data_IF_179137312172
#
_entry.id   IF_179137312172
#
_cell.length_a   1.000
_cell.length_b   1.000
_cell.length_c   1.000
_cell.angle_alpha   90.00
_cell.angle_beta   90.00
_cell.angle_gamma   90.00
#
_symmetry.space_group_name_H-M   'P 1'
#
loop_
_entity.id
_entity.type
_entity.pdbx_description
1 polymer ?
#
# COMPACT_ATOMS: atom_id res chain seq x y z
N UNK A 1 -1.03 -26.84 -22.32
CA UNK A 1 0.84 -26.35 -22.62
C UNK A 1 1.72 -25.62 -21.42
N UNK A 2 2.80 -26.57 -21.00
CA UNK A 2 3.15 -26.29 -19.97
C UNK A 2 4.51 -25.47 -20.05
N UNK A 3 4.21 -23.92 -19.54
CA UNK A 3 5.41 -23.25 -19.72
C UNK A 3 6.53 -23.88 -18.70
N UNK A 4 7.71 -24.37 -19.69
CA UNK A 4 8.76 -24.50 -19.39
C UNK A 4 9.74 -23.42 -18.28
N UNK A 5 9.62 -24.03 -17.57
CA UNK A 5 10.78 -23.29 -16.17
C UNK A 5 12.04 -23.64 -16.74
N UNK A 6 12.68 -22.49 -17.32
CA UNK A 6 13.74 -21.75 -17.79
C UNK A 6 14.71 -22.18 -17.24
N UNK A 7 15.55 -23.12 -17.10
CA UNK A 7 16.46 -23.53 -16.23
C UNK A 7 17.63 -22.38 -16.10
N UNK A 8 17.35 -21.32 -15.02
CA UNK A 8 18.32 -20.47 -14.07
C UNK A 8 19.71 -20.45 -14.29
N UNK A 9 19.78 -19.83 -15.31
CA UNK A 9 21.67 -19.81 -15.26
C UNK A 9 22.26 -18.52 -14.32
N UNK A 10 23.24 -19.05 -13.10
CA UNK A 10 23.37 -17.60 -12.57
C UNK A 10 23.56 -16.20 -13.11
N UNK A 11 23.34 -14.94 -13.16
CA UNK A 11 24.14 -13.88 -14.02
C UNK A 11 25.39 -13.83 -12.35
N UNK A 12 26.01 -13.87 -12.67
CA UNK A 12 27.68 -13.34 -11.77
C UNK A 12 27.33 -12.55 -10.60
N UNK A 13 26.63 -11.28 -11.28
CA UNK A 13 26.23 -10.09 -10.41
C UNK A 13 25.01 -9.56 -10.27
N UNK A 14 24.34 -9.25 -9.34
CA UNK A 14 22.85 -8.39 -9.45
C UNK A 14 23.38 -7.63 -10.32
N UNK A 15 22.15 -6.49 -10.49
CA UNK A 15 21.63 -5.32 -11.56
C UNK A 15 22.34 -4.23 -10.16
N UNK A 16 21.65 -4.65 -8.74
CA UNK A 16 21.68 -3.97 -7.65
C UNK A 16 21.53 -5.05 -6.19
N UNK A 17 22.26 -5.13 -5.60
CA UNK A 17 22.66 -5.05 -4.01
C UNK A 17 22.16 -4.69 -2.82
N UNK A 18 21.94 -4.41 -2.18
CA UNK A 18 21.91 -3.95 -0.74
C UNK A 18 22.29 -2.34 -0.61
N UNK A 19 23.83 -2.35 -0.66
CA UNK A 19 24.87 -1.21 -0.82
C UNK A 19 23.75 -0.71 -1.80
N UNK A 20 23.64 -0.73 -3.11
CA UNK A 20 23.55 0.10 -4.21
C UNK A 20 21.90 0.56 -4.03
N UNK A 21 21.46 -0.28 -3.36
CA UNK A 21 19.89 0.73 -2.97
C UNK A 21 20.01 1.06 -1.80
N UNK A 22 20.41 1.27 -0.83
CA UNK A 22 21.03 1.98 0.05
C UNK A 22 21.47 3.34 -0.83
N UNK A 23 22.32 3.66 -1.54
CA UNK A 23 22.83 4.68 -2.24
C UNK A 23 22.00 5.09 -3.26
N UNK A 24 20.83 4.52 -3.89
CA UNK A 24 19.74 4.90 -4.51
C UNK A 24 18.43 5.62 -3.44
N UNK A 25 18.66 4.79 -2.63
CA UNK A 25 17.52 5.25 -1.40
C UNK A 25 18.27 6.87 -0.42
N UNK A 26 19.19 6.88 0.08
CA UNK A 26 19.97 7.96 0.49
C UNK A 26 20.90 8.33 0.36
N UNK A 27 21.41 7.82 -0.55
CA UNK A 27 23.29 8.04 -1.01
C UNK A 27 23.11 8.68 -2.04
N UNK A 28 24.41 8.67 -3.04
CA UNK A 28 24.71 8.99 -4.81
C UNK A 28 23.82 8.39 -5.55
N UNK A 29 22.74 8.48 -6.11
CA UNK A 29 22.04 7.46 -6.79
C UNK A 29 22.60 6.96 -8.23
N UNK A 30 23.98 7.55 -8.49
CA UNK A 30 24.68 7.23 -9.66
C UNK A 30 25.40 5.94 -9.49
N UNK A 31 25.87 5.82 -8.14
CA UNK A 31 26.91 4.41 -7.69
C UNK A 31 25.42 3.10 -8.24
N UNK A 32 24.11 3.53 -7.81
CA UNK A 32 23.48 2.70 -8.38
C UNK A 32 22.74 2.29 -9.70
N UNK A 33 22.32 3.39 -9.95
CA UNK A 33 21.57 3.55 -11.31
C UNK A 33 22.82 4.04 -12.77
N UNK A 34 23.63 4.25 -12.36
CA UNK A 34 25.63 4.82 -13.69
C UNK A 34 25.53 6.07 -13.26
N UNK A 35 26.58 6.56 -14.22
CA UNK A 35 27.14 7.64 -13.87
C UNK A 35 26.48 8.49 -14.61
N UNK A 36 25.34 8.39 -15.76
CA UNK A 36 24.27 9.17 -16.16
C UNK A 36 23.38 9.54 -15.16
N UNK A 37 23.47 9.52 -14.23
CA UNK A 37 22.56 10.17 -12.85
C UNK A 37 23.35 11.21 -11.99
N UNK A 38 24.50 11.24 -13.05
CA UNK A 38 25.30 12.28 -12.22
C UNK A 38 24.85 14.06 -12.02
N UNK A 39 24.38 13.99 -13.31
CA UNK A 39 22.85 15.39 -13.58
C UNK A 39 22.20 15.81 -12.30
N UNK A 40 22.01 14.80 -11.69
CA UNK A 40 20.89 15.01 -10.40
C UNK A 40 21.77 14.74 -9.13
N UNK A 41 22.89 15.08 -8.71
CA UNK A 41 23.47 14.63 -7.86
C UNK A 41 23.63 16.00 -7.22
N UNK A 42 22.79 17.02 -6.82
CA UNK A 42 22.49 18.11 -6.15
C UNK A 42 20.88 18.53 -6.44
N UNK A 43 20.22 17.67 -7.00
CA UNK A 43 18.68 18.12 -7.10
C UNK A 43 18.22 17.32 -7.09
N UNK A 44 16.46 17.25 -6.36
CA UNK A 44 15.61 16.29 -6.46
C UNK A 44 15.73 15.01 -7.23
N UNK A 45 15.55 14.33 -6.87
CA UNK A 45 15.84 12.67 -8.23
C UNK A 45 14.72 11.63 -7.21
N UNK A 46 13.87 10.82 -8.02
CA UNK A 46 13.63 9.57 -7.51
C UNK A 46 14.11 8.91 -6.76
N UNK A 47 13.89 8.02 -5.10
CA UNK A 47 14.30 7.28 -4.66
C UNK A 47 13.96 6.31 -4.29
N UNK A 48 14.36 5.08 -3.98
CA UNK A 48 13.56 4.12 -3.22
C UNK A 48 13.49 4.33 -1.76
N UNK A 49 11.82 3.78 -0.93
CA UNK A 49 12.03 3.31 0.27
C UNK A 49 13.03 3.15 1.13
N UNK A 50 13.22 3.69 2.59
CA UNK A 50 14.69 3.02 2.97
C UNK A 50 13.72 2.76 4.58
N UNK A 51 14.74 2.34 5.57
CA UNK A 51 14.68 1.72 6.46
C UNK A 51 13.68 0.69 7.00
N UNK A 52 12.84 0.96 7.71
CA UNK A 52 11.82 0.14 7.98
C UNK A 52 10.33 0.33 6.94
N UNK A 53 10.95 0.69 5.78
CA UNK A 53 10.22 1.03 4.94
C UNK A 53 11.12 0.06 3.29
N UNK A 54 12.01 -0.31 3.52
CA UNK A 54 13.06 -1.15 2.63
C UNK A 54 12.62 -2.54 2.09
N UNK A 55 11.76 -2.69 1.52
CA UNK A 55 11.06 -3.54 0.79
C UNK A 55 11.31 -4.43 -0.51
N UNK A 56 13.34 -4.06 -0.72
CA UNK A 56 13.28 -4.73 -1.76
C UNK A 56 14.92 -5.14 -0.98
N UNK A 57 15.37 -6.33 -1.06
CA UNK A 57 16.75 -6.28 -0.53
C UNK A 57 17.78 -6.48 -1.97
N UNK A 58 17.35 -6.70 -3.11
CA UNK A 58 18.39 -6.83 -4.69
C UNK A 58 17.78 -6.92 -5.38
N UNK A 59 18.08 -6.64 -7.03
CA UNK A 59 17.14 -7.09 -8.11
C UNK A 59 18.51 -7.75 -8.80
N UNK A 60 17.75 -9.06 -9.33
CA UNK A 60 18.55 -9.70 -10.10
C UNK A 60 19.35 -9.70 -11.58
N UNK A 61 18.37 -9.53 -12.35
CA UNK A 61 18.69 -9.17 -13.79
C UNK A 61 17.32 -8.27 -14.17
N UNK A 62 18.19 -7.61 -15.18
CA UNK A 62 17.19 -6.83 -16.08
C UNK A 62 17.22 -7.19 -17.63
N UNK A 63 16.02 -6.96 -18.19
CA UNK A 63 15.97 -7.33 -19.61
C UNK A 63 15.45 -6.49 -20.31
N UNK A 64 16.10 -6.08 -21.29
CA UNK A 64 15.91 -5.03 -22.22
C UNK A 64 16.95 -3.64 -22.36
N UNK A 65 16.29 -2.28 -23.29
CA UNK A 65 17.54 -1.38 -22.96
C UNK A 65 16.80 -0.41 -23.01
N UNK A 66 17.86 0.33 -21.81
CA UNK A 66 17.85 1.45 -21.11
C UNK A 66 17.05 2.85 -22.20
N UNK A 67 16.50 3.78 -22.21
CA UNK A 67 15.66 4.65 -22.79
C UNK A 67 15.49 4.48 -24.03
N UNK A 68 15.07 3.04 -24.44
CA UNK A 68 14.58 2.45 -25.62
C UNK A 68 13.09 1.87 -25.37
N UNK A 69 11.97 2.73 -25.32
CA UNK A 69 10.67 2.69 -24.37
C UNK A 69 9.41 2.22 -26.04
N UNK A 70 10.15 1.54 -26.68
CA UNK A 70 9.23 0.88 -27.60
C UNK A 70 8.83 -0.42 -27.28
N UNK A 71 9.49 -0.90 -26.73
CA UNK A 71 10.01 -2.33 -26.33
C UNK A 71 9.32 -2.84 -24.72
N UNK A 72 8.87 -3.52 -24.20
CA UNK A 72 8.89 -3.75 -22.50
C UNK A 72 10.10 -4.43 -22.07
N UNK A 73 9.99 -3.81 -21.04
CA UNK A 73 11.33 -3.92 -20.33
C UNK A 73 11.30 -4.40 -19.28
N UNK A 74 11.78 -5.42 -18.68
CA UNK A 74 11.63 -6.48 -17.33
C UNK A 74 12.74 -6.18 -16.56
N UNK A 75 12.56 -6.75 -15.03
CA UNK A 75 13.22 -7.28 -14.16
C UNK A 75 12.97 -8.49 -12.99
N UNK A 76 13.93 -8.69 -12.31
CA UNK A 76 13.76 -9.82 -11.41
C UNK A 76 14.21 -9.05 -9.98
N UNK A 77 13.60 -8.85 -9.17
CA UNK A 77 13.77 -8.64 -7.61
C UNK A 77 13.04 -9.46 -6.43
N UNK A 78 14.21 -9.29 -5.28
CA UNK A 78 14.05 -10.28 -4.33
C UNK A 78 14.12 -9.36 -3.06
N UNK A 79 13.23 -9.81 -2.08
CA UNK A 79 13.14 -8.95 -1.06
C UNK A 79 13.10 -10.50 0.21
N UNK A 80 14.26 -10.30 1.04
CA UNK A 80 14.25 -11.29 2.10
C UNK A 80 13.53 -10.83 3.19
N UNK A 81 12.50 -11.56 3.89
CA UNK A 81 11.54 -11.35 4.85
C UNK A 81 11.85 -11.95 6.21
N UNK A 82 12.08 -11.20 7.18
CA UNK A 82 13.06 -11.15 8.50
C UNK A 82 11.74 -11.53 9.39
N UNK A 83 11.88 -12.89 10.01
CA UNK A 83 11.20 -13.17 10.78
C UNK A 83 10.35 -12.69 11.89
N UNK A 84 11.33 -11.50 12.40
CA UNK A 84 10.99 -10.61 13.47
C UNK A 84 11.18 -9.44 12.67
N UNK A 85 10.48 -8.85 11.62
CA UNK A 85 10.23 -8.18 11.21
C UNK A 85 9.11 -6.99 12.07
N UNK A 86 9.41 -5.64 12.30
CA UNK A 86 8.27 -4.96 12.43
C UNK A 86 7.11 -4.99 12.45
N UNK A 87 6.68 -5.11 10.91
CA UNK A 87 5.25 -5.19 10.61
C UNK A 87 4.54 -6.30 10.93
N UNK A 88 5.45 -7.93 11.52
CA UNK A 88 4.73 -8.87 12.46
C UNK A 88 4.90 -8.46 13.43
N UNK A 89 6.03 -7.94 14.32
CA UNK A 89 5.43 -8.05 15.68
C UNK A 89 4.58 -6.81 16.25
N UNK A 90 4.31 -6.26 15.28
CA UNK A 90 3.53 -5.00 15.36
C UNK A 90 1.51 -5.00 15.18
N UNK A 91 2.36 -6.45 14.22
CA UNK A 91 0.44 -6.83 13.74
C UNK A 91 -0.32 -7.89 15.21
N UNK A 92 -1.85 -8.28 14.69
CA UNK A 92 -2.20 -8.79 15.68
C UNK A 92 -1.98 -10.32 15.55
N UNK A 93 -1.39 -11.06 14.23
CA UNK A 93 -1.10 -12.09 14.24
C UNK A 93 0.05 -11.84 13.31
N UNK A 94 1.04 -12.73 14.55
CA UNK A 94 2.87 -13.05 14.51
C UNK A 94 2.84 -13.26 12.46
N UNK A 95 2.22 -13.97 11.39
CA UNK A 95 2.82 -14.76 10.57
C UNK A 95 1.92 -14.07 9.65
N UNK A 96 1.12 -12.60 9.64
CA UNK A 96 -0.14 -12.19 8.92
C UNK A 96 1.01 -11.38 8.17
N UNK A 97 1.40 -11.15 7.14
CA UNK A 97 1.85 -9.72 6.35
C UNK A 97 0.28 -8.64 6.51
N UNK A 98 1.12 -7.63 6.56
CA UNK A 98 0.13 -6.42 6.46
C UNK A 98 -0.05 -6.06 4.87
N UNK A 99 -1.03 -5.94 4.02
CA UNK A 99 -1.88 -5.64 3.19
C UNK A 99 -0.78 -4.15 2.58
N UNK A 100 -0.45 -3.55 3.48
CA UNK A 100 0.34 -2.26 2.87
C UNK A 100 1.91 -2.77 2.62
N UNK A 101 2.79 -3.98 2.88
CA UNK A 101 3.77 -4.63 3.44
C UNK A 101 3.39 -5.35 2.08
N UNK A 102 3.09 -5.96 1.78
CA UNK A 102 2.61 -7.07 0.27
C UNK A 102 2.73 -5.68 -0.73
N UNK A 103 1.60 -4.64 -0.47
CA UNK A 103 2.10 -4.07 -1.90
C UNK A 103 3.17 -3.61 -2.17
N UNK A 104 3.61 -2.97 -1.07
CA UNK A 104 4.85 -1.98 -1.01
C UNK A 104 6.19 -3.26 -1.79
N UNK A 105 6.14 -4.60 -1.69
CA UNK A 105 7.02 -5.59 -1.85
C UNK A 105 6.74 -5.64 -3.59
N UNK A 106 5.28 -5.12 -3.89
CA UNK A 106 5.04 -5.40 -5.27
C UNK A 106 5.67 -4.19 -6.37
N UNK A 107 5.63 -3.28 -5.17
CA UNK A 107 5.49 -2.08 -5.91
C UNK A 107 7.12 -1.17 -5.96
N UNK A 108 7.94 -1.34 -5.04
CA UNK A 108 9.19 -0.85 -5.00
C UNK A 108 9.97 -1.68 -6.04
N UNK A 109 10.26 -2.59 -6.68
CA UNK A 109 10.67 -2.99 -7.90
C UNK A 109 10.13 -1.95 -9.14
N UNK A 110 8.63 -1.89 -9.39
CA UNK A 110 7.91 -1.23 -10.16
C UNK A 110 9.05 0.61 -9.92
N UNK A 111 9.47 1.16 -9.46
CA UNK A 111 9.57 2.31 -9.28
C UNK A 111 11.24 2.11 -9.29
N UNK A 112 12.20 1.56 -8.85
CA UNK A 112 13.28 0.78 -9.23
C UNK A 112 13.39 0.46 -10.65
N UNK A 113 12.80 -0.04 -11.33
CA UNK A 113 12.58 0.35 -13.30
C UNK A 113 12.21 0.76 -14.04
N UNK A 114 11.36 1.76 -13.31
CA UNK A 114 11.28 3.12 -13.83
C UNK A 114 12.07 3.81 -14.02
N UNK A 115 12.76 4.20 -12.67
CA UNK A 115 14.07 4.74 -12.88
C UNK A 115 15.49 4.06 -13.51
N UNK A 116 15.68 2.68 -13.13
CA UNK A 116 17.01 2.13 -13.93
C UNK A 116 16.74 2.46 -15.67
N UNK A 117 15.35 1.94 -15.97
CA UNK A 117 15.18 2.41 -17.62
C UNK A 117 15.75 3.83 -17.83
N UNK A 118 15.65 4.74 -17.37
CA UNK A 118 16.16 6.19 -17.46
C UNK A 118 14.65 6.81 -17.53
N UNK A 119 13.73 6.71 -17.67
CA UNK A 119 12.61 7.27 -18.02
C UNK A 119 12.49 9.26 -17.48
N UNK A 120 13.16 9.41 -16.66
CA UNK A 120 13.61 11.09 -16.16
C UNK A 120 14.40 11.83 -17.06
N UNK A 121 14.95 10.86 -17.94
CA UNK A 121 15.87 12.05 -19.61
C UNK A 121 15.16 11.78 -20.25
N UNK A 122 13.48 12.01 -20.44
CA UNK A 122 12.93 12.73 -20.87
C UNK A 122 12.81 14.27 -20.76
N UNK A 123 12.72 14.25 -19.80
CA UNK A 123 13.08 15.86 -19.10
C UNK A 123 14.18 16.39 -17.75
N UNK A 124 15.54 15.67 -18.69
CA UNK A 124 16.71 16.15 -17.89
C UNK A 124 16.75 17.31 -16.74
N UNK A 125 15.90 18.25 -17.11
CA UNK A 125 15.99 19.59 -16.55
C UNK A 125 14.89 19.95 -15.76
N UNK A 126 13.81 19.04 -15.30
CA UNK A 126 13.05 18.69 -14.53
C UNK A 126 13.16 18.20 -13.25
N UNK A 127 12.91 19.15 -12.00
CA UNK A 127 12.56 18.08 -11.05
C UNK A 127 11.47 17.30 -10.70
N UNK A 128 11.19 15.79 -10.81
CA UNK A 128 9.94 15.57 -11.25
C UNK A 128 9.98 14.52 -9.63
N UNK A 129 8.69 13.89 -9.23
CA UNK A 129 7.81 13.27 -8.00
C UNK A 129 7.47 12.00 -8.28
N UNK A 130 7.95 10.91 -8.21
CA UNK A 130 7.36 9.70 -8.43
C UNK A 130 6.02 9.60 -7.69
N UNK A 131 4.97 8.88 -8.59
CA UNK A 131 3.92 9.02 -7.79
C UNK A 131 3.05 7.92 -8.39
N UNK A 132 2.07 6.83 -7.24
CA UNK A 132 1.40 5.75 -7.63
C UNK A 132 0.07 6.34 -8.00
N UNK A 133 -0.65 5.97 -9.00
CA UNK A 133 -1.62 6.68 -9.71
C UNK A 133 -2.80 5.89 -9.72
N UNK A 134 -2.68 4.45 -9.93
CA UNK A 134 -4.20 3.49 -10.23
C UNK A 134 -3.46 1.72 -10.61
N UNK A 135 -3.84 1.23 -9.41
CA UNK A 135 -3.39 -0.55 -9.83
C UNK A 135 -4.51 -1.34 -9.25
N UNK A 136 -3.99 -2.62 -9.33
CA UNK A 136 -4.84 -3.83 -8.65
C UNK A 136 -3.87 -4.77 -8.39
N UNK A 137 -4.28 -5.55 -7.47
CA UNK A 137 -4.01 -6.73 -7.39
C UNK A 137 -4.46 -7.72 -6.78
N UNK A 138 -4.53 -9.20 -7.37
CA UNK A 138 -5.05 -10.38 -7.46
C UNK A 138 -4.20 -11.24 -6.22
N UNK A 139 -4.81 -11.15 -5.08
CA UNK A 139 -3.56 -12.45 -4.22
C UNK A 139 -4.51 -13.86 -4.31
N UNK A 140 -3.43 -14.76 -4.45
CA UNK A 140 -3.82 -15.79 -4.91
C UNK A 140 -3.61 -17.35 -4.05
N UNK A 141 -2.72 -16.71 -3.35
CA UNK A 141 -2.35 -17.14 -1.81
C UNK A 141 -2.09 -15.98 -0.60
N UNK A 142 -2.40 -16.70 0.71
CA UNK A 142 -2.00 -15.76 1.94
C UNK A 142 -1.23 -16.55 2.77
N UNK A 143 0.29 -17.05 2.42
CA UNK A 143 0.73 -17.82 3.13
C UNK A 143 1.98 -17.04 4.52
N UNK A 144 2.47 -17.92 5.24
CA UNK A 144 3.48 -17.24 5.80
C UNK A 144 4.33 -16.98 5.24
N UNK A 145 5.17 -15.78 5.06
CA UNK A 145 6.52 -15.34 4.32
C UNK A 145 7.63 -15.46 5.24
N UNK A 146 7.70 -15.32 6.77
CA UNK A 146 8.52 -15.39 7.63
C UNK A 146 9.57 -16.34 7.02
N UNK A 147 10.96 -15.41 7.11
CA UNK A 147 12.66 -16.20 6.96
C UNK A 147 11.72 -16.99 5.16
N UNK A 148 11.43 -16.01 4.30
CA UNK A 148 11.60 -16.61 2.87
C UNK A 148 11.82 -15.61 2.49
N UNK A 149 12.38 -15.98 1.04
CA UNK A 149 12.39 -15.01 -0.04
C UNK A 149 11.10 -14.76 -0.67
N UNK A 150 10.79 -13.52 -1.01
CA UNK A 150 10.05 -13.25 -2.17
C UNK A 150 10.34 -12.78 -3.30
N UNK A 151 10.27 -13.72 -4.06
CA UNK A 151 10.57 -12.97 -6.04
C UNK A 151 9.53 -12.24 -6.12
N UNK A 152 10.14 -11.28 -7.03
CA UNK A 152 9.26 -10.07 -8.24
C UNK A 152 10.02 -10.08 -9.26
N UNK A 153 8.60 -10.52 -10.00
CA UNK A 153 8.82 -9.94 -11.37
C UNK A 153 8.05 -9.16 -11.66
N UNK A 154 8.77 -8.56 -12.74
CA UNK A 154 8.20 -6.86 -13.13
C UNK A 154 8.36 -6.82 -14.57
N UNK A 155 7.33 -6.46 -15.37
CA UNK A 155 7.18 -5.85 -16.95
C UNK A 155 7.31 -4.55 -16.83
N UNK A 156 7.71 -3.47 -17.29
CA UNK A 156 7.76 -2.15 -18.01
C UNK A 156 6.83 -2.14 -19.31
N UNK A 157 5.55 -2.22 -19.18
CA UNK A 157 4.97 -2.23 -19.93
C UNK A 157 4.60 -1.15 -21.20
N UNK A 158 5.21 0.28 -20.62
CA UNK A 158 4.83 1.50 -21.44
C UNK A 158 5.48 2.52 -20.78
N UNK A 159 6.16 3.42 -21.39
CA UNK A 159 6.13 4.96 -20.72
C UNK A 159 5.87 6.22 -22.07
N UNK A 160 5.06 6.61 -21.23
CA UNK A 160 4.43 7.66 -22.37
C UNK A 160 4.62 9.26 -22.08
N UNK A 161 5.77 9.77 -22.41
CA UNK A 161 6.22 11.27 -21.60
C UNK A 161 5.17 12.38 -22.71
N UNK A 162 4.64 12.97 -21.64
CA UNK A 162 3.61 14.06 -22.54
C UNK A 162 3.90 15.56 -21.74
N UNK A 163 3.57 16.55 -21.78
CA UNK A 163 3.11 17.81 -21.14
C UNK A 163 4.06 17.90 -19.71
N UNK A 164 5.64 17.56 -19.47
CA UNK A 164 6.21 17.54 -18.60
C UNK A 164 5.58 16.65 -17.65
N UNK A 165 4.71 16.01 -17.95
CA UNK A 165 4.61 14.68 -17.48
C UNK A 165 4.62 13.17 -17.72
N UNK A 166 5.55 11.79 -17.18
CA UNK A 166 5.99 10.64 -17.95
C UNK A 166 4.82 9.68 -16.67
N UNK A 167 3.95 9.01 -17.95
CA UNK A 167 3.33 7.57 -17.08
C UNK A 167 3.54 6.54 -17.77
N UNK A 168 3.53 5.50 -16.74
CA UNK A 168 4.41 4.36 -16.60
C UNK A 168 3.37 3.07 -16.32
N UNK A 169 3.61 2.07 -17.11
CA UNK A 169 2.34 0.83 -16.75
C UNK A 169 3.23 -0.50 -16.83
N UNK A 170 2.46 -1.21 -15.39
CA UNK A 170 3.78 -2.06 -14.65
C UNK A 170 2.74 -3.04 -14.50
N UNK A 171 3.25 -4.60 -14.94
CA UNK A 171 2.65 -5.66 -14.56
C UNK A 171 3.56 -6.27 -13.52
N UNK A 172 3.54 -6.95 -12.40
CA UNK A 172 4.29 -7.55 -11.18
C UNK A 172 3.54 -8.80 -11.06
N UNK A 173 3.96 -9.70 -10.51
CA UNK A 173 3.63 -11.20 -10.01
C UNK A 173 5.03 -11.66 -8.67
N UNK A 174 4.38 -12.14 -7.56
CA UNK A 174 5.25 -12.13 -6.30
C UNK A 174 4.97 -13.62 -6.19
N UNK A 175 6.30 -14.26 -5.77
CA UNK A 175 6.33 -15.86 -5.99
C UNK A 175 7.27 -16.09 -4.77
N UNK A 176 6.89 -17.24 -3.62
CA UNK A 176 7.30 -17.63 -3.03
C UNK A 176 7.62 -19.11 -2.71
N UNK A 177 8.75 -19.54 -2.40
CA UNK A 177 9.09 -21.56 -2.63
C UNK A 177 8.58 -21.48 -3.97
N UNK A 178 8.84 -20.97 -5.11
CA UNK A 178 8.49 -21.11 -6.72
C UNK A 178 6.93 -20.73 -6.68
N UNK A 179 6.19 -20.72 -6.02
CA UNK A 179 4.96 -20.65 -6.11
C UNK A 179 4.38 -19.23 -6.57
N UNK A 180 3.55 -18.67 -7.75
CA UNK A 180 2.90 -17.21 -7.68
C UNK A 180 1.74 -16.94 -6.51
N UNK A 181 2.05 -16.43 -5.37
CA UNK A 181 0.73 -15.82 -4.38
C UNK A 181 0.24 -14.13 -4.82
N UNK A 182 0.57 -13.45 -5.28
CA UNK A 182 0.13 -12.09 -5.75
C UNK A 182 0.54 -11.72 -7.35
N UNK A 183 -0.66 -11.08 -7.95
CA UNK A 183 -0.31 -10.57 -9.10
C UNK A 183 -1.22 -9.38 -9.65
N UNK A 184 -0.52 -8.48 -10.74
CA UNK A 184 -1.71 -7.27 -10.75
C UNK A 184 -0.52 -6.67 -11.63
N UNK A 185 -1.44 -5.39 -12.10
CA UNK A 185 -0.88 -4.40 -12.60
C UNK A 185 -1.22 -2.66 -11.95
N UNK A 186 0.01 -2.21 -12.57
CA UNK A 186 -0.47 -0.77 -11.77
C UNK A 186 0.23 0.93 -12.93
N UNK A 187 0.16 1.78 -12.52
CA UNK A 187 0.42 3.14 -13.56
C UNK A 187 0.98 4.04 -11.88
N UNK A 188 2.24 4.19 -12.61
CA UNK A 188 3.21 5.59 -11.89
C UNK A 188 2.84 6.62 -12.88
N UNK A 189 3.34 7.58 -12.33
CA UNK A 189 4.04 8.80 -12.81
C UNK A 189 4.93 9.63 -12.23
N UNK A 190 5.47 10.32 -13.31
CA UNK A 190 6.51 11.39 -12.72
C UNK A 190 5.71 12.81 -13.40
N UNK A 191 5.61 13.51 -12.08
CA UNK A 191 5.25 14.52 -11.66
C UNK A 191 5.86 16.28 -11.42
N UNK A 192 5.49 17.20 -11.66
CA UNK A 192 6.50 18.59 -11.10
C UNK A 192 5.44 18.82 -10.08
N UNK A 193 6.64 19.57 -9.27
CA UNK A 193 5.29 20.34 -8.14
C UNK A 193 4.49 20.98 -8.26
N UNK A 194 4.50 21.53 -9.41
CA UNK A 194 3.09 22.80 -10.30
C UNK A 194 2.06 21.59 -10.42
N UNK A 195 2.32 20.55 -10.87
CA UNK A 195 1.51 19.57 -11.40
C UNK A 195 0.64 18.99 -10.03
N UNK A 196 1.52 18.42 -9.24
CA UNK A 196 1.34 18.17 -7.78
C UNK A 196 0.27 18.71 -7.00
N UNK A 197 0.77 20.22 -7.04
CA UNK A 197 0.69 21.55 -6.14
C UNK A 197 -1.29 21.44 -6.74
N UNK A 198 -1.40 22.00 -7.68
CA UNK A 198 -3.03 22.09 -8.40
C UNK A 198 -3.53 20.95 -8.97
N UNK A 199 -2.93 19.36 -8.22
CA UNK A 199 -4.24 18.05 -8.11
C UNK A 199 -5.63 18.64 -7.31
N UNK A 200 -6.22 18.42 -8.13
CA UNK A 200 -7.95 18.70 -7.85
C UNK A 200 -8.70 17.25 -7.44
N UNK A 201 -7.87 16.20 -7.23
CA UNK A 201 -8.68 14.96 -6.53
C UNK A 201 -9.12 14.31 -7.14
N UNK A 202 -10.48 13.27 -7.04
CA UNK A 202 -11.14 12.28 -7.86
C UNK A 202 -12.12 13.44 -7.70
N UNK A 203 -12.40 14.38 -7.41
CA UNK A 203 -13.87 14.96 -7.61
C UNK A 203 -13.26 16.29 -8.47
N UNK A 204 -12.73 16.43 -9.03
CA UNK A 204 -12.30 17.78 -9.46
C UNK A 204 -12.37 19.40 -8.89
N UNK A 205 -11.60 18.27 -7.83
CA UNK A 205 -11.94 19.96 -6.77
C UNK A 205 -13.25 20.18 -5.87
N UNK A 206 -14.18 19.46 -6.52
CA UNK A 206 -15.28 19.51 -5.57
C UNK A 206 -14.80 19.64 -4.24
N UNK A 207 -15.38 19.79 -2.97
CA UNK A 207 -15.87 19.75 -1.92
C UNK A 207 -17.16 18.24 -1.96
N UNK A 208 -16.13 17.06 -1.54
CA UNK A 208 -17.45 15.70 -1.52
C UNK A 208 -16.99 15.85 0.49
N UNK A 209 -18.22 15.30 1.24
CA UNK A 209 -18.21 15.43 2.78
C UNK A 209 -18.17 14.02 2.77
N UNK A 210 -17.66 13.60 4.02
CA UNK A 210 -17.77 11.98 4.17
C UNK A 210 -19.33 11.59 3.95
N UNK A 211 -19.81 10.24 4.39
CA UNK A 211 -20.98 10.23 4.37
C UNK A 211 -21.89 10.50 5.91
N UNK A 212 -20.66 10.15 6.69
CA UNK A 212 -21.56 10.60 8.23
C UNK A 212 -21.76 12.20 8.18
N UNK A 213 -20.84 13.01 7.65
CA UNK A 213 -21.17 14.60 7.77
C UNK A 213 -22.35 14.71 7.10
N UNK A 214 -22.66 14.12 5.58
CA UNK A 214 -23.87 14.73 4.74
C UNK A 214 -25.42 13.83 5.14
N UNK A 215 -25.59 12.73 6.38
CA UNK A 215 -26.55 12.03 6.64
C UNK A 215 -27.21 13.29 7.86
N UNK A 216 -26.17 13.72 9.08
CA UNK A 216 -26.27 14.82 9.80
C UNK A 216 -26.94 15.82 9.35
N UNK A 217 -27.31 16.15 8.19
CA UNK A 217 -27.86 17.52 7.60
C UNK A 217 -29.46 17.28 7.06
N UNK A 218 -29.87 16.15 7.23
CA UNK A 218 -31.10 16.11 6.51
C UNK A 218 -31.97 15.08 6.92
N UNK A 219 -31.62 13.68 8.06
CA UNK A 219 -33.12 13.07 8.25
C UNK A 219 -31.96 12.03 9.64
N UNK A 220 -32.71 12.86 10.44
CA UNK A 220 -32.52 12.45 12.01
C UNK A 220 -33.47 10.85 12.14
N UNK A 221 -32.80 9.72 11.33
CA UNK A 221 -32.88 8.62 12.12
C UNK A 221 -31.83 8.64 13.30
N UNK A 222 -31.44 8.58 14.55
CA UNK A 222 -30.75 8.11 15.61
C UNK A 222 -30.08 7.02 14.80
N UNK A 223 -28.63 7.67 14.24
CA UNK A 223 -27.79 6.59 14.00
C UNK A 223 -27.29 6.44 15.10
N UNK A 224 -27.07 5.04 15.90
CA UNK A 224 -25.99 4.70 16.91
C UNK A 224 -24.18 4.82 16.39
N UNK A 225 -23.86 5.90 16.60
CA UNK A 225 -22.80 6.21 16.05
C UNK A 225 -21.57 5.73 17.21
N UNK A 226 -21.15 4.65 17.12
CA UNK A 226 -20.05 4.00 17.99
C UNK A 226 -18.77 4.75 17.67
N UNK A 227 -17.85 5.49 18.79
CA UNK A 227 -16.82 5.79 18.90
C UNK A 227 -15.56 5.02 19.37
N UNK A 228 -14.54 5.27 18.53
CA UNK A 228 -13.05 4.58 19.88
C UNK A 228 -12.35 5.39 19.19
N UNK A 229 -10.83 5.93 20.36
CA UNK A 229 -10.15 6.84 20.57
C UNK A 229 -8.76 5.44 20.02
N UNK A 230 -8.37 5.84 19.09
CA UNK A 230 -7.75 5.06 19.16
C UNK A 230 -6.18 5.04 19.00
N UNK A 231 -5.88 6.87 19.44
CA UNK A 231 -4.94 7.39 20.12
C UNK A 231 -4.50 6.51 21.52
N UNK A 232 -5.68 5.77 22.01
CA UNK A 232 -5.28 5.61 23.65
C UNK A 232 -5.16 3.94 23.72
N UNK A 233 -3.81 3.58 23.81
CA UNK A 233 -3.89 1.83 23.34
C UNK A 233 -4.13 1.23 24.60
N UNK A 234 -5.22 1.48 25.27
CA UNK A 234 -5.62 1.45 26.32
C UNK A 234 -7.39 1.00 26.15
N UNK A 235 -7.28 1.69 24.91
CA UNK A 235 -9.21 0.94 24.06
C UNK A 235 -9.03 -0.60 24.04
N UNK A 236 -10.61 -0.79 23.91
CA UNK A 236 -10.66 -2.45 24.10
C UNK A 236 -10.21 -2.82 23.26
N UNK A 237 -10.54 -2.49 22.05
CA UNK A 237 -10.19 -2.97 20.03
C UNK A 237 -8.33 -3.29 20.34
N UNK A 238 -7.71 -2.93 21.47
CA UNK A 238 -6.04 -3.32 21.54
C UNK A 238 -5.93 -4.04 22.15
N UNK A 239 -7.30 -4.66 22.36
CA UNK A 239 -6.90 -5.89 24.26
C UNK A 239 -7.60 -6.87 23.94
N UNK A 240 -6.55 -8.08 23.59
CA UNK A 240 -7.22 -9.38 23.36
C UNK A 240 -7.73 -9.71 24.22
N UNK A 241 -9.01 -10.59 23.80
CA UNK A 241 -9.70 -11.27 25.12
C UNK A 241 -8.82 -12.60 25.57
N UNK A 242 -9.18 -12.84 26.72
CA UNK A 242 -8.34 -14.59 27.53
C UNK A 242 -8.94 -15.19 26.31
N UNK A 243 -8.05 -16.47 26.48
CA UNK A 243 -8.00 -17.72 25.21
C UNK A 243 -7.88 -17.04 23.55
N UNK A 244 -8.02 -15.81 23.08
CA UNK A 244 -8.38 -15.11 21.55
C UNK A 244 -6.84 -14.10 21.33
N UNK A 245 -6.09 -14.51 21.90
CA UNK A 245 -4.43 -13.29 21.38
C UNK A 245 -4.23 -12.84 19.89
N UNK A 246 -5.31 -13.07 19.21
CA UNK A 246 -4.83 -12.24 17.57
C UNK A 246 -6.76 -11.93 17.57
N UNK A 247 -7.41 -11.64 18.55
CA UNK A 247 -8.90 -10.68 18.26
C UNK A 247 -8.35 -9.37 18.76
N UNK A 248 -7.67 -8.52 17.68
CA UNK A 248 -7.23 -7.60 18.51
C UNK A 248 -6.80 -6.58 17.01
N UNK A 249 -6.87 -5.11 17.06
CA UNK A 249 -6.25 -4.50 16.15
C UNK A 249 -4.68 -4.77 15.98
N UNK A 250 -3.81 -4.28 15.34
CA UNK A 250 -2.54 -3.84 15.15
C UNK A 250 -2.09 -2.19 15.81
N UNK A 251 -1.13 -2.86 16.29
CA UNK A 251 -0.35 -1.53 17.30
C UNK A 251 0.84 -0.88 16.87
N UNK A 252 0.98 0.06 17.84
CA UNK A 252 2.38 0.88 17.19
C UNK A 252 2.35 1.38 15.91
N UNK A 253 3.16 1.13 15.17
CA UNK A 253 3.82 1.09 13.60
C UNK A 253 2.37 1.30 13.03
N UNK A 254 1.60 0.04 12.96
CA UNK A 254 0.04 -0.57 11.98
C UNK A 254 -0.54 0.17 13.12
N UNK A 255 -0.97 1.36 13.87
CA UNK A 255 -2.18 1.96 14.73
C UNK A 255 -1.72 3.13 13.62
N UNK A 256 -2.99 3.00 12.66
CA UNK A 256 -2.90 4.29 11.33
C UNK A 256 -3.61 5.09 11.62
N UNK A 257 -4.96 4.85 12.76
CA UNK A 257 -5.97 5.95 13.09
C UNK A 257 -6.03 6.01 14.46
N UNK A 258 -6.60 7.52 14.66
CA UNK A 258 -6.68 8.11 16.02
C UNK A 258 -8.09 7.80 16.19
N UNK A 259 -9.06 8.07 15.96
CA UNK A 259 -10.26 7.90 16.30
C UNK A 259 -10.92 6.67 14.84
N UNK A 260 -11.82 6.27 15.16
CA UNK A 260 -13.17 5.01 14.68
C UNK A 260 -14.27 5.55 15.06
N UNK A 261 -15.35 5.92 14.06
CA UNK A 261 -16.80 6.08 14.22
C UNK A 261 -17.83 4.97 13.29
N UNK A 262 -18.03 4.24 13.86
CA UNK A 262 -18.77 2.97 13.15
C UNK A 262 -20.18 2.88 13.29
N UNK A 263 -21.01 3.23 12.66
CA UNK A 263 -22.40 3.18 12.06
C UNK A 263 -22.88 1.96 11.73
N UNK A 264 -23.39 0.30 12.76
CA UNK A 264 -23.80 -0.54 12.45
C UNK A 264 -24.61 -0.83 11.17
N UNK A 265 -25.60 -0.35 11.28
CA UNK A 265 -26.78 -0.23 9.95
C UNK A 265 -26.53 0.77 8.66
N UNK A 266 -25.16 1.57 8.89
CA UNK A 266 -24.83 2.78 8.24
C UNK A 266 -24.03 2.41 6.84
N UNK A 267 -24.03 3.38 6.13
CA UNK A 267 -23.64 3.47 4.90
C UNK A 267 -24.02 3.01 3.48
N UNK A 268 -24.04 3.57 2.19
CA UNK A 268 -24.83 3.51 1.11
C UNK A 268 -25.22 2.46 0.96
N UNK A 269 -24.96 1.11 1.59
CA UNK A 269 -25.65 -0.33 1.44
C UNK A 269 -26.44 -0.84 2.92
N UNK A 270 -27.08 0.01 3.66
CA UNK A 270 -26.94 -0.31 4.72
C UNK A 270 -26.70 -1.25 5.36
N UNK A 271 -25.68 -2.29 5.36
CA UNK A 271 -24.48 -2.74 6.20
C UNK A 271 -23.75 -2.85 6.95
N UNK A 272 -23.58 -1.40 7.15
CA UNK A 272 -22.22 -0.94 7.87
C UNK A 272 -21.38 0.07 7.13
N UNK A 273 -20.96 0.72 8.14
CA UNK A 273 -20.28 2.16 7.63
C UNK A 273 -19.05 2.36 8.65
N UNK A 274 -18.26 2.67 8.14
CA UNK A 274 -16.52 3.17 9.15
C UNK A 274 -16.32 4.34 8.87
N UNK A 275 -15.76 5.18 9.52
CA UNK A 275 -15.06 6.32 9.16
C UNK A 275 -13.90 6.70 10.23
N UNK A 276 -12.74 6.72 9.63
CA UNK A 276 -11.66 7.16 10.28
C UNK A 276 -10.94 8.31 10.21
N UNK A 277 -10.38 9.04 11.32
CA UNK A 277 -9.55 10.03 11.39
C UNK A 277 -7.98 9.81 12.01
N UNK A 278 -7.13 10.23 10.92
CA UNK A 278 -5.76 10.35 11.36
C UNK A 278 -5.26 12.33 11.20
N UNK A 279 -4.77 12.63 12.81
CA UNK A 279 -4.13 13.80 12.42
C UNK A 279 -2.73 13.54 12.18
N UNK A 280 -2.44 14.31 11.18
CA UNK A 280 -0.55 13.74 10.59
C UNK A 280 0.47 14.81 11.05
N UNK A 281 1.09 13.83 11.66
CA UNK A 281 2.37 14.66 12.31
C UNK A 281 3.52 14.75 11.20
N UNK A 282 4.02 15.52 10.93
CA UNK A 282 5.14 16.03 10.43
C UNK A 282 6.42 14.78 10.66
N UNK A 283 6.52 14.46 11.76
CA UNK A 283 7.70 13.48 12.13
C UNK A 283 6.78 12.07 12.37
N UNK A 284 5.67 11.69 11.45
CA UNK A 284 5.18 10.15 11.65
C UNK A 284 6.28 9.33 10.99
N UNK A 285 6.36 8.09 11.31
CA UNK A 285 7.36 7.19 11.28
C UNK A 285 7.72 6.70 9.50
N UNK A 286 6.96 7.15 8.59
CA UNK A 286 6.83 6.68 7.55
C UNK A 286 7.57 7.67 6.98
N UNK A 287 7.54 8.95 6.77
CA UNK A 287 8.08 10.55 6.40
C UNK A 287 9.74 9.86 5.76
N UNK A 288 10.50 9.77 7.15
CA UNK A 288 11.57 9.26 6.82
C UNK A 288 12.16 8.47 6.00
N UNK A 289 11.44 7.18 6.40
CA UNK A 289 11.38 6.04 5.44
C UNK A 289 10.75 6.00 3.86
N UNK A 290 10.03 6.56 3.48
CA UNK A 290 9.52 7.37 2.21
C UNK A 290 9.91 8.51 1.61
N UNK A 291 10.84 7.66 0.50
CA UNK A 291 11.70 8.78 -0.20
C UNK A 291 12.31 9.77 0.21
N UNK A 292 13.78 9.43 0.62
CA UNK A 292 14.22 10.87 0.91
C UNK A 292 13.97 11.81 -0.22
N UNK A 293 14.53 13.31 0.34
CA UNK A 293 14.09 14.47 -0.33
C UNK A 293 12.50 14.91 -1.17
N UNK A 294 11.94 13.80 -0.85
CA UNK A 294 10.23 13.86 -1.51
C UNK A 294 9.77 13.15 -0.18
N UNK A 295 9.37 13.55 1.01
CA UNK A 295 8.64 13.07 2.01
C UNK A 295 7.02 12.73 1.70
N UNK A 296 6.35 11.48 1.33
CA UNK A 296 4.84 11.46 1.68
C UNK A 296 4.69 10.16 1.96
N UNK A 297 3.21 10.17 2.37
CA UNK A 297 2.84 8.92 2.78
C UNK A 297 2.58 7.79 1.87
N UNK A 298 3.21 6.12 1.83
CA UNK A 298 2.61 5.52 1.11
C UNK A 298 1.75 5.15 0.54
N UNK A 299 1.07 5.04 -0.28
CA UNK A 299 -0.87 5.16 -0.29
C UNK A 299 -0.97 3.52 -0.23
N UNK A 300 -0.13 2.87 -0.20
CA UNK A 300 -0.33 1.46 0.27
C UNK A 300 -0.54 1.25 1.80
N UNK A 301 0.11 2.30 2.90
CA UNK A 301 -0.26 2.71 3.98
C UNK A 301 -2.30 3.49 4.21
N UNK A 302 -1.89 4.17 3.11
CA UNK A 302 -3.50 4.63 3.32
C UNK A 302 -4.94 3.39 3.31
N UNK A 303 -4.27 2.27 2.25
CA UNK A 303 -5.32 1.00 2.13
C UNK A 303 -5.06 0.39 3.46
N UNK A 304 -4.11 0.44 4.41
CA UNK A 304 -3.85 -0.60 5.41
C UNK A 304 -4.74 0.36 6.16
N UNK A 305 -4.91 1.62 6.36
CA UNK A 305 -5.84 2.54 7.28
C UNK A 305 -7.33 1.98 6.93
N UNK A 306 -7.69 1.88 5.49
CA UNK A 306 -9.25 1.33 5.78
C UNK A 306 -9.07 0.00 6.26
N UNK A 307 -8.40 -0.85 6.06
CA UNK A 307 -8.31 -1.81 6.29
C UNK A 307 -8.18 -2.09 8.19
N UNK A 308 -8.04 -1.59 8.78
CA UNK A 308 -8.20 -1.21 10.39
C UNK A 308 -9.09 -0.49 10.44
N UNK A 309 -9.86 0.12 9.83
CA UNK A 309 -10.96 0.92 10.15
C UNK A 309 -12.12 -0.33 9.73
N UNK A 310 -12.08 -1.03 8.75
CA UNK A 310 -12.69 -2.82 8.29
C UNK A 310 -12.62 -3.57 10.06
N UNK A 311 -11.80 -3.82 10.08
CA UNK A 311 -11.28 -4.77 11.16
C UNK A 311 -11.75 -3.91 12.67
N UNK A 312 -11.80 -2.73 12.89
CA UNK A 312 -12.10 -2.35 13.67
C UNK A 312 -13.80 -2.60 13.91
N UNK A 313 -14.31 -2.31 12.71
CA UNK A 313 -15.81 -2.96 12.48
C UNK A 313 -16.38 -4.22 12.51
N UNK A 314 -15.39 -4.96 12.27
CA UNK A 314 -15.52 -6.33 12.47
C UNK A 314 -15.54 -7.14 14.05
N UNK A 315 -14.46 -6.26 14.85
CA UNK A 315 -14.45 -6.09 16.22
C UNK A 315 -15.75 -6.09 16.70
N UNK A 316 -15.99 -4.65 16.49
CA UNK A 316 -17.07 -3.91 17.22
C UNK A 316 -18.54 -4.81 17.30
N UNK A 317 -18.78 -5.65 15.38
CA UNK A 317 -19.88 -6.41 15.36
C UNK A 317 -20.01 -7.57 15.76
N UNK A 318 -19.01 -8.14 16.46
CA UNK A 318 -18.91 -9.69 16.97
C UNK A 318 -18.45 -10.28 16.07
N UNK A 319 -17.84 -10.31 14.69
CA UNK A 319 -18.06 -10.83 13.06
C UNK A 319 -17.38 -12.24 13.29
N UNK A 320 -16.32 -11.97 14.95
CA UNK A 320 -15.17 -13.03 15.09
C UNK A 320 -15.97 -14.37 16.08
N UNK A 321 -17.21 -14.20 16.81
CA UNK A 321 -17.60 -14.82 17.97
C UNK A 321 -17.81 -16.25 17.44
N UNK A 322 -18.04 -16.99 16.05
CA UNK A 322 -18.19 -18.23 15.89
C UNK A 322 -16.36 -18.47 15.56
N UNK A 323 -15.57 -18.25 15.94
CA UNK A 323 -14.27 -18.54 16.21
C UNK A 323 -13.52 -18.90 17.40
N UNK A 324 -12.68 -19.97 17.74
CA UNK A 324 -12.38 -19.90 19.21
C UNK A 324 -11.09 -18.77 19.19
N UNK A 325 -10.01 -18.77 18.33
CA UNK A 325 -9.02 -17.68 18.58
C UNK A 325 -9.18 -17.34 16.95
N UNK A 326 -9.86 -16.46 16.51
CA UNK A 326 -10.03 -15.54 15.78
C UNK A 326 -8.88 -14.63 14.96
N UNK A 327 -8.34 -14.63 14.06
CA UNK A 327 -7.44 -13.76 13.04
C UNK A 327 -7.69 -13.00 11.88
N UNK A 328 -7.25 -11.99 11.86
CA UNK A 328 -7.38 -11.25 10.36
C UNK A 328 -6.75 -11.86 9.38
N UNK A 329 -7.43 -12.14 8.04
CA UNK A 329 -6.36 -12.14 7.19
C UNK A 329 -6.96 -11.66 5.70
N UNK A 330 -6.20 -11.97 4.96
CA UNK A 330 -6.56 -11.61 3.28
C UNK A 330 -7.53 -12.43 2.40
N UNK A 331 -7.89 -12.00 1.48
CA UNK A 331 -8.86 -12.93 0.59
C UNK A 331 -8.61 -12.66 -0.63
N UNK A 332 -8.57 -14.57 -1.17
CA UNK A 332 -7.94 -14.27 -2.76
C UNK A 332 -8.45 -14.40 -3.73
N UNK A 333 -8.77 -12.72 -3.67
CA UNK A 333 -9.63 -11.99 -4.75
C UNK A 333 -8.79 -10.47 -5.25
N UNK A 334 -9.17 -10.30 -6.19
CA UNK A 334 -8.66 -9.06 -6.77
C UNK A 334 -9.14 -7.71 -6.05
N UNK A 335 -8.02 -6.73 -5.38
CA UNK A 335 -8.20 -5.58 -5.00
C UNK A 335 -7.83 -4.12 -5.87
N UNK A 336 -8.47 -3.44 -6.27
CA UNK A 336 -8.42 -2.26 -6.75
C UNK A 336 -8.19 -0.97 -6.29
N UNK A 337 -7.11 0.03 -6.59
CA UNK A 337 -6.74 1.25 -6.20
C UNK A 337 -7.14 2.70 -6.86
N UNK A 338 -6.97 3.61 -6.44
CA UNK A 338 -7.32 5.04 -7.53
C UNK A 338 -6.45 6.17 -6.41
N UNK A 339 -5.62 6.87 -6.86
CA UNK A 339 -5.07 7.80 -6.36
C UNK A 339 -5.36 8.76 -7.21
N UNK A 340 -5.70 10.10 -6.55
CA UNK A 340 -5.23 11.32 -7.11
C UNK A 340 -4.87 12.08 -6.17
N UNK A 341 -3.91 12.55 -5.77
CA UNK A 341 -3.56 12.90 -4.34
C UNK A 341 -2.18 12.10 -3.62
N UNK A 342 -1.59 13.23 -2.57
CA UNK A 342 -0.58 12.44 -1.82
C UNK A 342 -1.04 13.26 -0.39
N UNK A 343 -0.53 12.45 0.28
CA UNK A 343 -0.46 13.09 1.93
C UNK A 343 1.25 13.35 1.67
N UNK A 344 1.57 14.73 2.59
CA UNK A 344 2.76 15.33 2.81
C UNK A 344 2.82 15.62 3.85
N UNK A 345 3.97 16.09 4.54
CA UNK A 345 4.36 16.81 6.48
C UNK A 345 3.16 18.31 6.24
N UNK A 346 2.50 18.72 5.75
CA UNK A 346 2.41 19.64 5.36
C UNK A 346 0.49 19.68 5.70
N UNK A 347 0.43 18.43 5.39
CA UNK A 347 -1.26 17.93 5.56
C UNK A 347 -2.13 17.75 7.25
N UNK A 348 -3.03 18.71 6.99
CA UNK A 348 -3.15 18.40 8.61
C UNK A 348 -3.84 17.05 8.98
N UNK A 349 -5.24 16.54 8.39
CA UNK A 349 -5.44 15.72 8.61
C UNK A 349 -5.95 14.55 7.27
N UNK A 350 -4.94 13.21 7.93
CA UNK A 350 -6.00 12.02 6.56
C UNK A 350 -8.03 12.00 7.39
N UNK A 351 -8.36 11.75 6.68
CA UNK A 351 -9.76 11.16 6.78
C UNK A 351 -10.52 9.99 5.78
N UNK A 352 -10.62 8.82 5.84
CA UNK A 352 -11.23 7.90 5.57
C UNK A 352 -12.93 7.42 5.69
N UNK A 353 -13.53 6.75 4.45
CA UNK A 353 -14.57 6.31 5.09
C UNK A 353 -14.50 4.79 4.21
N UNK A 354 -15.26 3.46 4.98
CA UNK A 354 -15.34 2.51 4.49
C UNK A 354 -17.10 1.83 4.49
N UNK A 355 -17.39 1.89 3.43
CA UNK A 355 -19.09 1.44 3.59
C UNK A 355 -18.93 0.10 3.01
N UNK A 356 -19.54 -1.03 4.03
CA UNK A 356 -19.69 -2.44 4.32
C UNK A 356 -20.70 -2.44 2.92
N UNK A 357 -20.09 -3.34 2.44
CA UNK A 357 -21.41 -3.65 1.04
C UNK A 357 -21.81 -5.30 1.21
N UNK A 358 -21.27 -6.24 1.69
CA UNK A 358 -21.74 -7.53 2.02
C UNK A 358 -20.72 -7.79 3.47
N UNK A 359 -21.69 -8.70 3.94
CA UNK A 359 -20.63 -9.77 5.16
C UNK A 359 -20.88 -11.02 4.77
N UNK A 360 -20.57 -11.72 4.44
CA UNK A 360 -20.60 -13.35 3.91
C UNK A 360 -20.03 -14.14 4.92
N UNK A 361 -20.72 -14.91 5.79
CA UNK A 361 -20.26 -16.30 6.29
C UNK A 361 -20.02 -17.83 5.68
N UNK A 362 -18.66 -18.12 5.31
CA UNK A 362 -18.22 -19.39 4.86
C UNK A 362 -17.84 -20.24 5.97
N UNK A 363 -17.75 -21.83 5.63
CA UNK A 363 -17.32 -22.39 6.15
C UNK A 363 -15.93 -22.24 7.35
N UNK A 364 -14.92 -21.56 6.85
CA UNK A 364 -13.57 -21.58 7.30
C UNK A 364 -13.33 -19.91 7.86
N UNK A 365 -14.46 -19.26 7.01
CA UNK A 365 -14.21 -18.00 7.24
C UNK A 365 -15.46 -16.87 7.30
N UNK A 366 -15.08 -15.63 8.05
CA UNK A 366 -16.30 -14.53 7.86
C UNK A 366 -15.36 -13.60 6.85
N UNK A 367 -16.43 -13.16 5.83
CA UNK A 367 -15.77 -12.66 4.53
C UNK A 367 -16.19 -10.90 4.42
N UNK A 368 -15.65 -9.53 5.15
CA UNK A 368 -16.40 -8.24 4.97
C UNK A 368 -15.71 -8.09 4.18
N UNK A 369 -16.77 -7.37 2.63
CA UNK A 369 -16.29 -6.66 1.64
C UNK A 369 -17.06 -4.99 1.82
N UNK A 370 -16.22 -4.09 1.79
CA UNK A 370 -16.35 -2.81 1.36
C UNK A 370 -15.38 -1.71 0.41
N UNK A 371 -16.46 -1.01 -0.51
CA UNK A 371 -15.88 0.26 -1.04
C UNK A 371 -15.42 1.58 0.09
N UNK A 372 -14.45 2.16 -0.53
CA UNK A 372 -13.79 3.28 0.56
C UNK A 372 -13.34 4.28 -0.06
N UNK A 373 -13.00 5.89 0.31
CA UNK A 373 -12.63 6.50 0.46
C UNK A 373 -11.84 7.14 1.14
N UNK A 374 -10.61 7.98 0.74
CA UNK A 374 -9.68 8.34 1.45
C UNK A 374 -9.24 9.92 1.30
N UNK A 375 -9.37 11.11 2.08
CA UNK A 375 -9.05 12.54 2.02
C UNK A 375 -8.11 12.35 2.49
N UNK A 376 -6.97 13.35 1.97
CA UNK A 376 -6.04 14.69 2.92
C UNK A 376 -7.14 16.12 2.32
N UNK A 377 -6.78 16.12 4.12
CA UNK A 377 -7.89 17.63 4.67
C UNK A 377 -9.51 17.46 3.82
N UNK A 378 -9.29 18.20 3.41
CA UNK A 378 -10.93 18.83 2.29
C UNK A 378 -10.76 17.56 0.82
N UNK A 379 -9.78 17.20 0.52
CA UNK A 379 -9.82 16.71 -0.85
C UNK A 379 -10.14 14.84 -1.16
N UNK A 380 -10.75 14.45 -1.64
CA UNK A 380 -10.79 13.07 -1.72
C UNK A 380 -9.95 12.75 -2.63
N UNK A 381 -8.80 12.07 -2.45
CA UNK A 381 -7.47 11.60 -3.05
C UNK A 381 -7.74 9.91 -3.06
N UNK A 382 -8.21 9.35 -2.77
CA UNK A 382 -8.60 7.57 -2.69
C UNK A 382 -9.56 7.04 -2.81
N UNK A 383 -9.67 5.91 -3.84
CA UNK A 383 -10.94 5.44 -4.15
C UNK A 383 -10.06 4.10 -4.04
N UNK A 384 -10.39 2.90 -3.12
CA UNK A 384 -10.10 1.52 -3.32
C UNK A 384 -12.04 0.48 -3.38
N UNK A 385 -12.26 0.01 -4.02
CA UNK A 385 -12.84 -0.72 -4.90
C UNK A 385 -13.14 -2.28 -4.19
N UNK A 386 -14.16 -3.05 -3.70
CA UNK A 386 -14.23 -4.45 -3.61
C UNK A 386 -13.04 -4.53 -2.59
N UNK A 387 -12.66 -3.86 -1.35
CA UNK A 387 -11.39 -4.17 -0.46
C UNK A 387 -12.59 -5.34 0.36
N UNK A 388 -11.69 -6.38 0.60
CA UNK A 388 -12.14 -7.57 1.06
C UNK A 388 -11.00 -7.96 2.76
N UNK A 389 -12.41 -7.73 3.91
CA UNK A 389 -11.21 -8.52 4.92
C UNK A 389 -11.62 -9.73 5.35
N UNK A 390 -10.78 -10.78 5.89
CA UNK A 390 -10.82 -11.91 6.31
C UNK A 390 -11.40 -12.27 7.91
N UNK A 391 -12.14 -12.89 8.71
CA UNK A 391 -11.87 -13.31 9.90
C UNK A 391 -11.97 -14.85 9.69
N UNK A 392 -10.91 -15.27 10.43
CA UNK A 392 -10.76 -16.94 10.31
C UNK A 392 -10.27 -17.18 11.28
N UNK A 393 -9.90 -18.57 11.22
CA UNK A 393 -9.38 -19.50 12.87
C UNK A 393 -8.15 -19.26 12.97
N UNK A 394 -7.57 -18.90 13.71
CA UNK A 394 -6.08 -19.23 13.79
C UNK A 394 -5.30 -20.78 13.69
N UNK A 395 -4.83 -21.31 12.88
CA UNK A 395 -3.88 -22.53 13.34
C UNK A 395 -3.59 -22.73 14.70
N UNK A 396 -3.55 -23.56 14.77
CA UNK A 396 -2.89 -24.00 16.86
C UNK A 396 -1.51 -24.33 16.44
#
# INVERSE_FOLDING_TARGET
MLAQTANRTPQTKNIADDAQLWEFALGDVAKCMGPDYAVYANRPVQRNPNSDLQLLSRVQSFTGTRRKFEEPMRIVGEYDVPAEAWYFRDNAHPSQLPYAVLMEIALQPCGFISAYSGALFHYPNLDLHYRNLDGNGTLLADPDLRDKTIVSEITLKSTVASGNTIIQTHDFALFADGKKFYSGDTVFGYFTDEALTNQVGLDGGKLVPAWLESVGAGDAHEQTVICWNLAESSEPCFQAPEGRPHQRLAIRQLNLLDELRIVPDGGSSGKGYVYGLRTIDPEDWFFPCHFHQDPVMPGSLGVEAILQAMQGFALQQGLAERFQNPRFGWVQKRTAWKYRGQIIRETKRMQLEAHVTDVQEHLDQTVITANASLWRDDLRIYEVTDLRLALREAAA
#
